data_IF_697400406976
#
_entry.id   IF_697400406976
#
_cell.length_a   1.000
_cell.length_b   1.000
_cell.length_c   1.000
_cell.angle_alpha   90.00
_cell.angle_beta   90.00
_cell.angle_gamma   90.00
#
_symmetry.space_group_name_H-M   'P 1'
#
loop_
_entity.id
_entity.type
_entity.pdbx_description
1 polymer ?
#
# COMPACT_ATOMS: atom_id res chain seq x y z
N UNK A 1 -16.44 28.91 48.55
CA UNK A 1 -16.72 28.37 47.46
C UNK A 1 -15.41 27.96 47.03
N UNK A 2 -15.21 26.40 47.66
CA UNK A 2 -14.65 25.24 47.33
C UNK A 2 -14.84 24.42 45.76
N UNK A 3 -13.48 24.94 44.89
CA UNK A 3 -13.31 24.51 43.63
C UNK A 3 -13.12 22.85 43.64
N UNK A 4 -13.59 21.81 42.84
CA UNK A 4 -13.93 21.08 43.19
C UNK A 4 -12.76 20.29 41.62
N UNK A 5 -11.53 20.37 41.47
CA UNK A 5 -10.54 19.97 40.70
C UNK A 5 -11.08 18.29 40.27
N UNK A 6 -11.49 17.92 39.17
CA UNK A 6 -11.45 16.53 38.57
C UNK A 6 -10.50 16.11 37.41
N UNK A 7 -9.37 15.06 37.91
CA UNK A 7 -8.51 14.96 36.76
C UNK A 7 -8.90 14.11 35.62
N UNK A 8 -8.10 14.50 34.52
CA UNK A 8 -8.52 13.90 33.39
C UNK A 8 -8.05 12.30 33.42
N UNK A 9 -9.24 11.79 32.55
CA UNK A 9 -9.44 10.67 32.34
C UNK A 9 -8.64 10.10 30.68
N UNK A 10 -7.79 8.81 31.05
CA UNK A 10 -6.71 8.59 30.56
C UNK A 10 -7.77 7.76 29.01
N UNK A 11 -7.41 7.82 27.64
CA UNK A 11 -7.53 7.58 26.33
C UNK A 11 -6.93 6.57 26.51
N UNK A 12 -7.51 5.03 26.93
CA UNK A 12 -6.81 4.01 26.84
C UNK A 12 -7.89 2.49 27.39
N UNK A 13 -8.29 2.39 26.53
CA UNK A 13 -8.97 0.93 26.26
C UNK A 13 -10.39 1.15 25.44
N UNK A 14 -10.13 1.08 24.14
CA UNK A 14 -11.67 0.96 23.33
C UNK A 14 -11.48 -1.20 23.10
N UNK A 15 -12.60 -1.41 23.76
CA UNK A 15 -12.61 -2.54 24.29
C UNK A 15 -12.96 -3.64 22.68
N UNK A 16 -11.54 -4.18 22.46
CA UNK A 16 -11.91 -4.92 21.38
C UNK A 16 -13.38 -5.52 20.75
N UNK A 17 -13.74 -5.36 19.56
CA UNK A 17 -15.30 -5.77 19.17
C UNK A 17 -15.45 -7.59 19.64
N UNK A 18 -16.22 -7.43 20.61
CA UNK A 18 -16.68 -8.82 20.83
C UNK A 18 -17.47 -9.64 19.58
N UNK A 19 -17.00 -10.31 18.94
CA UNK A 19 -17.27 -11.69 18.37
C UNK A 19 -19.43 -11.41 17.94
N UNK A 20 -19.83 -11.10 17.55
CA UNK A 20 -21.47 -11.08 17.38
C UNK A 20 -21.22 -12.94 16.21
N UNK A 21 -21.39 -13.76 17.15
CA UNK A 21 -21.74 -14.86 17.07
C UNK A 21 -23.07 -15.14 15.76
N UNK A 22 -23.55 -14.26 16.23
CA UNK A 22 -25.17 -14.27 15.03
C UNK A 22 -24.92 -14.18 13.75
N UNK A 23 -24.25 -12.81 13.35
CA UNK A 23 -23.37 -12.46 12.41
C UNK A 23 -21.87 -13.35 11.67
N UNK A 24 -21.22 -13.96 12.35
CA UNK A 24 -20.32 -14.56 12.70
C UNK A 24 -19.99 -16.20 11.90
N UNK A 25 -21.25 -16.67 11.37
CA UNK A 25 -21.46 -17.57 11.28
C UNK A 25 -21.31 -18.22 10.21
N UNK A 26 -21.45 -19.50 9.87
CA UNK A 26 -21.61 -20.61 8.39
C UNK A 26 -22.03 -20.21 7.53
N UNK A 27 -23.72 -19.64 8.03
CA UNK A 27 -24.98 -19.51 7.09
C UNK A 27 -23.76 -17.94 6.35
N UNK A 28 -24.00 -16.79 7.01
CA UNK A 28 -22.96 -15.43 6.93
C UNK A 28 -22.22 -15.61 6.24
N UNK A 29 -21.03 -16.63 6.04
CA UNK A 29 -19.97 -16.86 5.04
C UNK A 29 -20.25 -17.75 3.76
N UNK A 30 -21.25 -18.68 3.84
CA UNK A 30 -22.16 -19.29 2.83
C UNK A 30 -22.69 -18.35 2.11
N UNK A 31 -23.44 -17.19 2.65
CA UNK A 31 -24.30 -16.16 1.69
C UNK A 31 -23.08 -15.56 0.85
N UNK A 32 -22.06 -15.44 1.29
CA UNK A 32 -21.12 -14.24 1.23
C UNK A 32 -20.11 -14.95 -0.43
N UNK A 33 -19.54 -16.32 0.10
CA UNK A 33 -19.20 -17.38 -1.21
C UNK A 33 -20.04 -17.96 -2.07
N UNK A 34 -21.27 -17.71 -2.52
CA UNK A 34 -21.96 -18.22 -3.04
C UNK A 34 -22.63 -16.43 -3.73
N UNK A 35 -22.33 -15.40 -3.14
CA UNK A 35 -22.71 -14.04 -3.74
C UNK A 35 -23.95 -14.02 -3.80
N UNK A 36 -24.48 -14.59 -3.00
CA UNK A 36 -26.06 -14.08 -2.47
C UNK A 36 -26.26 -13.36 -1.49
N UNK A 37 -25.30 -12.69 -0.94
CA UNK A 37 -25.12 -11.47 0.25
C UNK A 37 -24.79 -9.96 0.23
N UNK A 38 -25.69 -9.11 0.60
CA UNK A 38 -25.77 -7.52 -0.21
C UNK A 38 -24.15 -7.06 -0.04
N UNK A 39 -23.72 -6.44 -0.52
CA UNK A 39 -22.83 -5.69 -0.59
C UNK A 39 -21.99 -4.71 0.82
N UNK A 40 -23.27 -4.42 1.84
CA UNK A 40 -23.06 -4.12 3.07
C UNK A 40 -22.51 -5.61 4.14
N UNK A 41 -23.18 -6.49 3.93
CA UNK A 41 -23.28 -8.40 4.71
C UNK A 41 -21.50 -7.95 4.13
N UNK A 42 -21.35 -8.36 3.20
CA UNK A 42 -19.83 -8.77 3.03
C UNK A 42 -19.13 -7.50 3.66
N UNK A 43 -19.07 -6.17 3.51
CA UNK A 43 -18.00 -5.59 4.06
C UNK A 43 -18.19 -5.37 5.56
N UNK A 44 -19.20 -5.72 6.23
CA UNK A 44 -19.38 -5.78 7.59
C UNK A 44 -18.53 -7.27 7.90
N UNK A 45 -18.83 -8.37 7.39
CA UNK A 45 -18.34 -9.36 7.68
C UNK A 45 -16.70 -9.31 7.36
N UNK A 46 -15.92 -8.56 6.71
CA UNK A 46 -14.79 -8.12 6.46
C UNK A 46 -14.08 -7.48 7.20
N UNK A 47 -14.97 -6.22 7.98
CA UNK A 47 -14.08 -5.31 9.19
C UNK A 47 -14.61 -6.34 10.12
N UNK A 48 -15.45 -7.12 10.53
CA UNK A 48 -15.06 -8.06 11.75
C UNK A 48 -14.39 -8.87 12.01
N UNK A 49 -13.48 -9.91 10.71
CA UNK A 49 -12.79 -10.18 10.28
C UNK A 49 -11.32 -9.83 10.43
N UNK A 50 -11.52 -8.53 9.91
CA UNK A 50 -10.30 -7.90 10.46
C UNK A 50 -9.81 -7.36 11.85
N UNK A 51 -10.86 -6.53 12.52
CA UNK A 51 -10.83 -6.69 13.80
C UNK A 51 -10.73 -7.80 14.70
N UNK A 52 -10.66 -8.54 14.16
CA UNK A 52 -10.45 -9.93 14.75
C UNK A 52 -9.30 -10.72 14.83
N UNK A 53 -8.52 -10.29 13.75
CA UNK A 53 -7.15 -10.71 13.40
C UNK A 53 -6.43 -9.97 13.28
N UNK A 54 -6.67 -8.47 13.52
CA UNK A 54 -5.49 -7.51 13.62
C UNK A 54 -4.63 -7.27 14.07
N UNK A 55 -4.28 -8.34 15.90
CA UNK A 55 -2.91 -8.58 15.86
C UNK A 55 -2.47 -9.85 15.46
N UNK A 56 -2.66 -10.79 15.05
CA UNK A 56 -2.00 -11.73 14.37
C UNK A 56 -1.75 -10.89 12.96
N UNK A 57 -2.08 -10.49 11.92
CA UNK A 57 -1.49 -9.91 10.94
C UNK A 57 -0.78 -8.86 11.58
N UNK A 58 -0.76 -7.94 12.20
CA UNK A 58 0.18 -6.96 12.45
C UNK A 58 1.05 -7.75 13.07
N UNK A 59 1.06 -9.04 13.67
CA UNK A 59 2.64 -9.59 14.26
C UNK A 59 3.74 -10.15 13.17
N UNK A 60 2.33 -10.88 12.26
CA UNK A 60 2.98 -11.77 11.25
C UNK A 60 3.68 -10.83 9.76
N UNK A 61 2.65 -9.39 9.76
CA UNK A 61 3.85 -8.10 8.66
C UNK A 61 4.77 -7.65 9.45
N UNK A 62 4.93 -7.63 11.25
CA UNK A 62 5.83 -7.11 11.45
C UNK A 62 7.43 -8.18 11.30
N UNK A 63 6.80 -9.73 11.68
CA UNK A 63 7.94 -10.78 11.32
C UNK A 63 8.64 -11.06 9.67
N UNK A 64 7.57 -10.19 8.66
CA UNK A 64 7.63 -10.14 7.29
C UNK A 64 8.82 -9.06 7.21
N UNK A 65 8.19 -7.86 7.56
CA UNK A 65 9.24 -6.85 7.74
C UNK A 65 11.08 -6.85 7.87
N UNK A 66 10.79 -7.31 8.87
CA UNK A 66 12.18 -7.84 9.86
C UNK A 66 13.11 -8.66 8.69
N UNK A 67 12.21 -9.84 8.19
CA UNK A 67 12.63 -11.08 6.82
C UNK A 67 13.29 -10.33 5.81
N UNK A 68 12.34 -9.23 5.24
CA UNK A 68 12.38 -8.53 3.84
C UNK A 68 13.55 -7.55 4.39
N UNK A 69 13.92 -6.62 5.40
CA UNK A 69 14.93 -5.83 5.72
C UNK A 69 16.04 -6.31 5.33
N UNK A 70 16.30 -7.75 6.28
CA UNK A 70 17.30 -8.59 6.13
C UNK A 70 17.67 -9.26 5.14
N UNK A 71 16.76 -9.86 4.19
CA UNK A 71 16.87 -10.86 3.28
C UNK A 71 16.30 -10.82 1.56
N UNK A 72 15.49 -9.64 1.61
CA UNK A 72 14.67 -9.38 0.62
C UNK A 72 15.92 -8.56 -0.47
N UNK A 73 16.91 -9.15 -1.43
CA UNK A 73 17.08 -7.97 -2.73
C UNK A 73 16.91 -6.52 -2.54
N UNK A 74 15.95 -6.76 -2.95
CA UNK A 74 15.02 -5.25 -4.04
C UNK A 74 15.43 -4.59 -2.41
N UNK A 75 14.71 -4.76 -1.26
CA UNK A 75 14.33 -4.29 -0.52
C UNK A 75 15.64 -3.39 0.36
N UNK A 76 17.00 -4.40 0.25
CA UNK A 76 18.10 -3.88 1.03
C UNK A 76 18.71 -2.99 -0.35
N UNK A 77 18.52 -3.25 -1.51
CA UNK A 77 19.06 -2.00 -2.38
C UNK A 77 18.43 -1.04 -2.09
N UNK A 78 17.46 -1.13 -2.29
CA UNK A 78 16.17 0.20 -2.01
C UNK A 78 16.95 1.16 -0.77
N UNK A 79 17.11 0.31 0.01
CA UNK A 79 17.30 0.66 1.58
C UNK A 79 18.32 1.45 1.71
N UNK A 80 19.59 0.88 0.64
CA UNK A 80 21.48 1.42 0.90
C UNK A 80 20.92 2.66 -0.31
N UNK A 81 20.37 2.90 -0.88
CA UNK A 81 20.18 3.75 -2.08
C UNK A 81 19.46 5.12 -0.91
N UNK A 82 18.48 4.61 -0.60
CA UNK A 82 17.84 5.63 0.47
C UNK A 82 18.99 6.11 1.46
N UNK A 83 19.81 5.51 1.84
CA UNK A 83 20.87 6.13 3.15
C UNK A 83 21.53 6.60 2.20
N UNK A 84 21.93 6.42 1.33
CA UNK A 84 23.21 7.49 0.41
C UNK A 84 22.45 8.79 0.05
N UNK A 85 20.98 8.76 0.15
CA UNK A 85 20.63 10.25 0.54
C UNK A 85 20.26 10.80 1.62
N UNK A 86 20.81 9.87 2.68
CA UNK A 86 20.77 10.56 4.27
C UNK A 86 19.42 10.31 5.34
N UNK A 87 18.66 9.07 4.80
CA UNK A 87 17.50 8.34 4.93
C UNK A 87 18.14 7.25 6.05
N UNK A 88 17.04 6.45 6.37
CA UNK A 88 17.16 4.67 6.99
C UNK A 88 15.64 4.75 6.69
N UNK A 89 15.25 3.47 6.18
CA UNK A 89 14.20 2.62 6.37
C UNK A 89 14.85 1.45 7.20
N UNK A 90 14.20 1.07 8.28
CA UNK A 90 13.92 0.39 9.38
C UNK A 90 12.66 -0.06 10.03
N UNK A 91 12.99 -1.05 10.76
CA UNK A 91 11.64 -1.15 11.91
C UNK A 91 11.06 -0.45 12.39
N UNK A 92 11.84 0.70 13.10
CA UNK A 92 11.29 1.69 13.75
C UNK A 92 10.00 2.69 13.24
N UNK A 93 10.60 2.74 11.80
CA UNK A 93 9.93 3.46 10.73
C UNK A 93 8.72 2.79 9.69
N UNK A 94 8.97 1.37 9.87
CA UNK A 94 7.81 0.70 8.99
C UNK A 94 6.58 0.36 9.37
N UNK A 95 5.41 0.86 9.67
CA UNK A 95 4.52 0.48 10.38
C UNK A 95 3.66 -0.98 10.10
N UNK A 96 3.37 -1.46 10.77
CA UNK A 96 2.24 -2.67 10.44
C UNK A 96 1.03 -2.39 11.15
N UNK A 97 0.08 -1.81 10.37
CA UNK A 97 -1.16 -1.71 11.15
C UNK A 97 -2.62 -1.86 9.94
N UNK A 98 -3.81 -2.62 10.69
CA UNK A 98 -4.73 -2.93 10.17
C UNK A 98 -5.47 -1.32 9.34
N UNK A 99 -5.50 -1.25 8.45
CA UNK A 99 -6.40 -0.56 7.61
C UNK A 99 -7.56 -0.66 7.22
N UNK A 100 -8.38 0.60 7.06
CA UNK A 100 -9.74 0.46 6.82
C UNK A 100 -10.12 0.88 5.10
N UNK A 101 -8.95 1.03 4.30
CA UNK A 101 -8.70 1.48 2.98
C UNK A 101 -8.61 0.04 2.15
N UNK A 102 -8.27 0.34 0.74
CA UNK A 102 -8.20 -0.96 0.09
C UNK A 102 -6.59 -0.51 -0.01
N UNK A 103 -6.07 0.08 0.44
CA UNK A 103 -4.85 0.77 -0.15
C UNK A 103 -3.44 -0.74 0.80
N UNK A 104 -2.72 -1.09 0.27
CA UNK A 104 -1.72 -1.99 0.56
C UNK A 104 -1.00 -1.21 1.61
N UNK A 105 -0.29 -0.25 1.76
CA UNK A 105 0.54 1.00 2.06
C UNK A 105 0.60 1.97 1.77
N UNK A 106 1.37 2.97 2.32
CA UNK A 106 1.66 4.39 1.94
C UNK A 106 3.11 4.17 2.28
N UNK A 107 3.55 5.42 1.88
CA UNK A 107 4.37 5.90 2.52
C UNK A 107 4.55 7.88 2.80
N UNK A 108 4.42 8.19 4.17
CA UNK A 108 4.70 9.64 4.10
C UNK A 108 6.22 10.27 4.52
N UNK A 109 6.26 11.27 4.16
CA UNK A 109 7.97 11.71 4.34
C UNK A 109 8.41 11.86 6.41
N UNK A 110 6.98 12.01 7.00
CA UNK A 110 7.32 12.40 8.70
C UNK A 110 7.27 10.87 9.33
N UNK A 111 6.03 10.57 8.76
CA UNK A 111 6.01 8.87 9.36
C UNK A 111 6.41 7.47 9.08
N UNK A 112 7.25 7.65 7.61
CA UNK A 112 7.73 6.33 7.45
C UNK A 112 6.77 5.71 6.53
N UNK A 113 6.99 4.53 6.31
CA UNK A 113 5.84 3.31 5.76
C UNK A 113 4.95 2.64 6.45
N UNK A 114 3.61 3.28 5.95
CA UNK A 114 2.58 2.54 6.39
C UNK A 114 2.12 1.23 5.51
N UNK A 115 2.27 -0.10 6.38
CA UNK A 115 1.81 -1.93 5.91
C UNK A 115 0.50 -2.11 6.56
N UNK A 116 -0.68 -2.02 5.67
CA UNK A 116 -1.78 -2.30 5.72
C UNK A 116 -1.27 -3.54 6.33
N UNK A 117 -1.65 -4.39 7.25
CA UNK A 117 -1.01 -5.84 7.09
C UNK A 117 -2.97 -6.79 6.85
N UNK A 118 -4.25 -6.45 6.71
CA UNK A 118 -5.43 -7.21 6.29
C UNK A 118 -5.38 -7.11 5.33
N UNK A 119 -4.34 -6.16 4.54
CA UNK A 119 -4.60 -5.96 2.89
C UNK A 119 -3.64 -7.22 2.05
N UNK A 120 -2.84 -7.75 2.82
CA UNK A 120 -1.24 -8.88 2.50
C UNK A 120 -1.88 -9.86 2.32
N UNK A 121 -1.25 -10.55 1.11
CA UNK A 121 -2.11 -11.98 1.03
C UNK A 121 -0.61 -12.83 1.33
N UNK A 122 0.87 -12.53 0.97
CA UNK A 122 1.88 -13.12 1.42
C UNK A 122 2.93 -12.74 1.94
N UNK A 123 4.48 -13.19 1.76
CA UNK A 123 5.80 -12.03 1.94
C UNK A 123 5.79 -11.49 0.78
N UNK A 124 5.33 -12.08 -0.12
CA UNK A 124 5.56 -11.39 -1.63
C UNK A 124 5.02 -10.39 -1.83
N UNK A 125 3.79 -10.29 -1.47
CA UNK A 125 2.63 -9.20 -1.46
C UNK A 125 2.90 -8.12 -0.95
N UNK A 126 4.03 -8.37 0.36
CA UNK A 126 4.61 -7.25 1.27
C UNK A 126 6.23 -6.94 0.80
N UNK A 127 7.04 -8.01 0.15
CA UNK A 127 7.33 -7.47 -0.48
C UNK A 127 7.72 -6.37 -1.59
N UNK A 128 6.34 -6.30 -2.73
CA UNK A 128 6.12 -5.51 -3.57
C UNK A 128 5.75 -4.25 -2.77
N UNK A 129 5.09 -4.47 -1.66
CA UNK A 129 4.61 -2.91 -1.70
C UNK A 129 5.47 -2.41 -0.61
N UNK A 130 6.25 -2.94 0.26
CA UNK A 130 7.30 -2.18 0.91
C UNK A 130 8.65 -1.45 -0.42
N UNK A 131 8.72 -2.52 -1.46
CA UNK A 131 9.72 -2.06 -2.51
C UNK A 131 8.77 -0.72 -3.22
N UNK A 132 7.44 -0.21 -3.36
CA UNK A 132 6.83 0.40 -4.01
C UNK A 132 6.78 1.61 -2.86
N UNK A 133 6.34 1.66 -1.87
CA UNK A 133 6.57 3.20 -0.96
C UNK A 133 8.20 3.03 -0.64
N UNK A 134 9.16 2.43 -0.97
CA UNK A 134 10.86 2.66 -0.78
C UNK A 134 11.00 3.19 -1.70
N UNK A 135 10.49 3.24 -2.86
CA UNK A 135 10.81 4.31 -4.27
C UNK A 135 9.45 5.70 -4.52
N UNK A 136 8.71 5.64 -3.49
CA UNK A 136 8.26 6.91 -2.95
C UNK A 136 9.26 7.59 -1.63
N UNK A 137 9.52 7.16 -0.92
CA UNK A 137 10.76 7.43 -0.10
C UNK A 137 11.80 7.82 -1.13
N UNK A 138 12.71 7.46 -1.62
CA UNK A 138 13.26 7.48 -2.82
C UNK A 138 13.51 8.86 -3.70
N UNK A 139 12.28 8.71 -4.28
CA UNK A 139 11.56 9.49 -4.98
C UNK A 139 11.79 10.90 -4.24
N UNK A 140 11.37 11.20 -3.11
CA UNK A 140 10.93 12.36 -2.38
C UNK A 140 12.15 12.65 -2.06
N UNK A 141 13.18 12.25 -1.50
CA UNK A 141 14.58 12.24 -1.11
C UNK A 141 15.34 13.39 -2.19
N UNK A 142 14.95 12.39 -3.25
CA UNK A 142 16.11 12.92 -4.56
C UNK A 142 15.70 14.05 -5.19
N UNK A 143 14.54 13.98 -5.40
CA UNK A 143 13.89 15.02 -6.40
C UNK A 143 13.04 16.31 -5.95
N UNK A 144 13.10 15.96 -4.52
CA UNK A 144 12.93 17.10 -3.40
C UNK A 144 11.77 17.88 -3.90
N UNK A 145 10.27 17.64 -3.56
CA UNK A 145 9.35 18.36 -4.43
C UNK A 145 8.77 19.17 -3.09
N UNK A 146 8.51 20.52 -3.35
CA UNK A 146 7.63 21.83 -2.69
C UNK A 146 6.33 21.75 -2.82
N UNK A 147 5.41 21.03 -3.93
CA UNK A 147 4.17 21.42 -4.21
C UNK A 147 3.49 19.36 -4.12
N UNK A 148 2.82 19.47 -3.07
CA UNK A 148 2.03 18.16 -3.10
C UNK A 148 0.83 18.17 -3.51
N UNK A 149 0.76 19.15 -4.76
CA UNK A 149 -0.78 19.32 -5.42
C UNK A 149 -0.30 19.01 -6.96
N UNK A 150 0.74 19.04 -7.34
CA UNK A 150 1.36 18.67 -8.67
C UNK A 150 0.88 17.30 -9.33
N UNK A 151 0.03 17.05 -10.06
CA UNK A 151 -0.29 15.97 -10.14
C UNK A 151 0.53 14.99 -11.30
N UNK A 152 1.48 16.10 -11.96
CA UNK A 152 2.25 15.53 -13.15
C UNK A 152 3.30 14.97 -12.35
N UNK A 153 3.93 15.48 -11.23
CA UNK A 153 4.74 15.11 -10.44
C UNK A 153 4.18 13.64 -9.80
N UNK A 154 3.37 13.29 -8.94
CA UNK A 154 2.26 12.71 -8.23
C UNK A 154 2.29 11.23 -9.49
N UNK A 155 1.91 11.78 -10.46
CA UNK A 155 1.70 10.47 -11.66
C UNK A 155 3.13 9.85 -12.00
N UNK A 156 4.19 10.87 -11.85
CA UNK A 156 5.67 9.89 -12.40
C UNK A 156 6.17 9.29 -11.06
N UNK A 157 6.06 9.70 -9.94
CA UNK A 157 6.89 9.07 -9.17
C UNK A 157 5.54 7.41 -8.92
N UNK A 158 4.67 7.66 -9.03
CA UNK A 158 3.13 6.40 -9.13
C UNK A 158 3.93 5.27 -10.39
N UNK A 159 4.00 5.96 -11.51
CA UNK A 159 4.48 5.31 -12.70
C UNK A 159 5.95 4.65 -12.32
N UNK A 160 7.04 5.17 -11.83
CA UNK A 160 8.31 5.09 -11.21
C UNK A 160 8.52 3.34 -9.83
N UNK A 161 7.10 3.96 -9.06
CA UNK A 161 6.95 2.93 -8.01
C UNK A 161 6.57 1.90 -8.69
N UNK A 162 5.26 1.73 -9.35
CA UNK A 162 4.62 0.52 -9.99
C UNK A 162 5.68 -0.27 -10.73
N UNK A 163 6.63 0.40 -11.48
CA UNK A 163 6.70 -0.05 -12.59
C UNK A 163 8.30 -0.87 -11.79
N UNK A 164 9.08 -0.11 -10.88
CA UNK A 164 10.39 -0.89 -10.42
C UNK A 164 10.37 -1.84 -9.18
N UNK A 165 8.89 -1.83 -8.78
CA UNK A 165 8.63 -2.57 -7.18
C UNK A 165 8.53 -4.41 -7.43
N UNK A 166 8.12 -4.51 -8.39
CA UNK A 166 7.84 -5.82 -8.97
C UNK A 166 6.40 -6.17 -8.50
N UNK A 167 4.98 -5.05 -8.57
CA UNK A 167 3.70 -5.45 -8.27
C UNK A 167 3.02 -5.70 -9.69
N UNK A 168 3.74 -5.17 -10.89
CA UNK A 168 3.36 -5.72 -12.15
C UNK A 168 4.06 -6.40 -12.90
N UNK A 169 4.87 -7.33 -11.75
CA UNK A 169 5.49 -8.79 -12.86
C UNK A 169 4.56 -9.48 -13.65
N UNK A 170 4.82 -10.61 -14.73
CA UNK A 170 4.13 -10.76 -15.56
C UNK A 170 3.40 -12.53 -14.92
N UNK A 171 4.03 -13.03 -13.78
CA UNK A 171 3.71 -14.05 -13.29
C UNK A 171 2.64 -13.67 -11.98
N UNK A 172 2.99 -12.63 -11.59
CA UNK A 172 1.37 -12.36 -10.65
C UNK A 172 0.24 -11.70 -11.66
N UNK A 173 0.11 -11.03 -12.86
CA UNK A 173 -0.85 -10.74 -13.57
C UNK A 173 -1.38 -12.05 -14.46
N UNK A 174 -0.37 -12.87 -14.60
CA UNK A 174 -0.96 -14.55 -15.51
C UNK A 174 -1.45 -14.98 -14.52
N UNK A 175 -1.27 -15.63 -13.37
CA UNK A 175 -1.50 -16.79 -12.18
C UNK A 175 -2.52 -16.17 -11.38
N UNK A 176 -2.43 -15.16 -10.87
CA UNK A 176 -3.19 -14.05 -9.69
C UNK A 176 -4.13 -13.33 -10.38
N UNK A 177 -4.02 -12.46 -11.51
CA UNK A 177 -5.09 -11.78 -12.11
C UNK A 177 -6.17 -12.14 -13.31
N UNK A 178 -5.81 -13.56 -14.06
CA UNK A 178 -6.61 -13.96 -15.14
C UNK A 178 -5.83 -13.36 -16.64
N UNK A 179 -5.18 -12.56 -16.56
CA UNK A 179 -4.72 -11.57 -17.62
C UNK A 179 -4.00 -12.76 -18.68
N UNK A 180 -4.83 -12.64 -20.17
CA UNK A 180 -4.77 -13.26 -21.14
C UNK A 180 -3.99 -12.78 -22.35
N UNK A 181 -3.17 -11.56 -22.42
CA UNK A 181 -2.32 -10.72 -23.06
C UNK A 181 -1.01 -10.82 -23.28
N UNK A 182 -0.07 -11.63 -24.39
CA UNK A 182 1.02 -12.01 -24.21
C UNK A 182 2.27 -10.33 -23.97
N UNK A 183 1.38 -9.28 -24.78
CA UNK A 183 2.19 -8.31 -25.03
C UNK A 183 2.31 -6.91 -24.25
N UNK A 184 2.68 -5.85 -23.66
CA UNK A 184 2.86 -4.83 -22.95
C UNK A 184 1.56 -5.16 -21.66
N UNK A 185 1.94 -6.23 -20.99
CA UNK A 185 0.86 -6.71 -19.90
C UNK A 185 1.42 -5.36 -18.44
N UNK A 186 3.38 -5.13 -18.79
CA UNK A 186 3.45 -4.28 -17.41
C UNK A 186 2.94 -3.04 -17.79
N UNK A 187 3.18 -2.75 -19.10
CA UNK A 187 2.76 -1.11 -19.43
C UNK A 187 1.23 -0.72 -18.50
N UNK A 188 0.05 -1.52 -18.93
CA UNK A 188 -1.11 -2.09 -19.22
C UNK A 188 -1.30 -1.64 -17.49
N UNK A 189 -0.84 -2.74 -16.56
CA UNK A 189 -0.30 -2.98 -15.41
C UNK A 189 -0.08 -1.35 -14.76
N UNK A 190 1.06 -0.98 -15.06
CA UNK A 190 1.71 0.44 -14.27
C UNK A 190 0.68 1.85 -14.83
N UNK A 191 -0.13 1.96 -16.10
CA UNK A 191 -0.91 2.74 -15.88
C UNK A 191 -1.92 2.72 -15.58
N UNK A 192 -2.42 1.43 -15.34
CA UNK A 192 -3.90 1.47 -14.36
C UNK A 192 -3.33 1.50 -12.79
N UNK A 193 -2.75 0.98 -12.34
CA UNK A 193 -2.22 1.16 -11.25
C UNK A 193 -1.82 3.22 -11.10
N UNK A 194 -1.07 3.46 -11.82
CA UNK A 194 -0.36 5.21 -11.06
C UNK A 194 -2.07 5.87 -11.51
N UNK A 195 -3.06 5.79 -12.73
CA UNK A 195 -4.04 6.46 -13.02
C UNK A 195 -4.97 6.00 -11.63
N UNK A 196 -5.31 4.67 -10.99
CA UNK A 196 -5.92 4.50 -9.95
C UNK A 196 -5.53 5.72 -8.78
N UNK A 197 -4.31 5.06 -8.44
CA UNK A 197 -3.04 6.16 -7.40
C UNK A 197 -3.42 7.80 -7.57
N UNK A 198 -3.31 8.48 -8.67
CA UNK A 198 -4.02 9.90 -9.01
C UNK A 198 -5.15 10.22 -9.30
N UNK A 199 -6.24 9.69 -9.37
CA UNK A 199 -7.40 9.64 -8.87
C UNK A 199 -7.82 9.85 -7.54
N UNK A 200 -7.15 9.67 -6.57
CA UNK A 200 -7.29 9.69 -5.26
C UNK A 200 -6.75 10.47 -4.63
N UNK A 201 -6.05 11.53 -5.35
CA UNK A 201 -5.34 13.04 -5.37
C UNK A 201 -6.56 14.10 -4.94
N UNK A 202 -7.07 15.20 -3.90
CA UNK A 202 -7.59 15.95 -4.19
C UNK A 202 -7.57 17.12 -5.17
N UNK A 203 -6.60 17.17 -5.93
CA UNK A 203 -6.82 18.15 -7.23
C UNK A 203 -6.60 17.27 -8.16
N UNK A 204 -6.81 16.08 -8.55
CA UNK A 204 -7.98 15.59 -9.69
C UNK A 204 -8.69 15.21 -9.51
N UNK A 205 -9.75 15.64 -10.91
CA UNK A 205 -10.90 15.53 -11.09
C UNK A 205 -11.89 14.27 -10.95
N UNK A 206 -11.21 13.66 -12.21
CA UNK A 206 -12.14 12.41 -12.59
C UNK A 206 -10.65 11.35 -12.92
N UNK A 207 -11.08 10.41 -13.49
CA UNK A 207 -10.36 8.97 -14.09
C UNK A 207 -9.56 9.75 -15.12
N UNK A 208 -10.92 10.19 -16.25
CA UNK A 208 -9.80 10.67 -17.21
C UNK A 208 -8.85 11.63 -17.69
N UNK A 209 -8.97 12.56 -16.35
CA UNK A 209 -7.95 13.95 -15.94
C UNK A 209 -6.57 12.81 -15.13
N UNK A 210 -7.11 11.94 -14.53
CA UNK A 210 -5.80 11.26 -14.54
C UNK A 210 -5.15 10.30 -15.17
N UNK A 211 -5.69 9.74 -15.89
CA UNK A 211 -5.44 8.95 -17.06
C UNK A 211 -4.76 9.71 -18.02
N UNK A 212 -4.92 11.17 -17.84
CA UNK A 212 -4.44 11.78 -19.54
C UNK A 212 -3.01 12.53 -18.45
N UNK A 213 -3.19 12.77 -17.12
CA UNK A 213 -1.66 13.52 -16.43
C UNK A 213 -0.55 12.30 -16.68
N UNK A 214 -1.22 10.93 -16.04
CA UNK A 214 -0.52 9.87 -16.13
C UNK A 214 0.52 9.58 -18.21
N UNK A 215 -0.30 9.80 -18.67
CA UNK A 215 0.08 9.91 -20.45
C UNK A 215 1.02 10.96 -20.89
N UNK A 216 0.73 12.54 -19.80
CA UNK A 216 1.99 13.46 -19.96
C UNK A 216 3.25 12.81 -19.43
N UNK A 217 3.14 12.66 -18.68
CA UNK A 217 4.70 12.23 -18.14
C UNK A 217 5.46 10.72 -18.36
N UNK A 218 4.28 9.91 -19.31
CA UNK A 218 4.86 8.22 -19.11
C UNK A 218 6.06 8.36 -19.89
N UNK A 219 6.63 8.83 -20.80
CA UNK A 219 7.69 8.77 -21.32
C UNK A 219 8.95 9.25 -20.89
N UNK A 220 9.27 9.99 -20.16
CA UNK A 220 10.14 10.22 -19.35
C UNK A 220 10.09 9.58 -17.76
N UNK A 221 8.93 9.51 -17.59
CA UNK A 221 8.70 8.26 -16.05
C UNK A 221 8.88 6.77 -15.87
N UNK A 222 8.41 6.04 -17.49
CA UNK A 222 8.19 4.52 -17.40
C UNK A 222 9.90 3.97 -17.96
N UNK A 223 10.54 5.22 -18.13
CA UNK A 223 12.16 4.41 -18.83
C UNK A 223 13.16 4.95 -17.62
N UNK A 224 12.53 5.86 -16.60
CA UNK A 224 13.49 5.88 -15.55
C UNK A 224 13.67 5.28 -14.31
N UNK A 225 15.07 4.40 -14.70
CA UNK A 225 14.70 2.82 -13.94
C UNK A 225 15.39 3.80 -12.16
N UNK A 226 16.16 4.52 -12.10
CA UNK A 226 16.97 4.88 -11.09
C UNK A 226 15.47 4.41 -10.04
N UNK A 227 16.48 4.21 -8.46
CA UNK A 227 18.17 3.70 -8.36
C UNK A 227 18.44 2.58 -9.28
N UNK A 228 17.45 1.73 -9.52
CA UNK A 228 18.10 0.48 -10.37
C UNK A 228 18.49 1.10 -12.17
N UNK A 229 19.80 -0.39 -12.72
CA UNK A 229 20.51 0.32 -14.05
C UNK A 229 19.19 -0.45 -15.09
N UNK A 230 18.26 -1.37 -14.47
CA UNK A 230 17.47 -1.91 -15.11
C UNK A 230 16.12 -1.85 -14.56
N UNK A 231 15.20 -2.19 -15.36
CA UNK A 231 13.61 -2.75 -14.75
C UNK A 231 14.10 -4.62 -14.71
N UNK A 232 14.01 -4.76 -13.12
CA UNK A 232 14.22 -6.24 -12.87
C UNK A 232 12.81 -6.89 -13.07
N UNK A 233 12.76 -7.85 -13.42
CA UNK A 233 11.70 -8.46 -14.48
C UNK A 233 11.10 -10.30 -13.52
#
# INVERSE_FOLDING_TARGET
>A
MSTSDNPPSDPSSTPSPKLDKDFYNWSTFFSILTGSASPREADAYLRVRDDLHEASDCAKCEQQTAWLLKYSPIVRFLRQNIQMLGQDINETNVHCRRCTTAQSGGFDPEYGILICANQLRNRGHQEDTMAHEMVHAWDYLRFKYEDPRDLRHAACTEIRASTLSGECRFGREFFTRGQRNITQQLQECVRRRATLSVMQRPACKDKEHAAKVVNDVWKSCFYDTRPFDEIYR
#
